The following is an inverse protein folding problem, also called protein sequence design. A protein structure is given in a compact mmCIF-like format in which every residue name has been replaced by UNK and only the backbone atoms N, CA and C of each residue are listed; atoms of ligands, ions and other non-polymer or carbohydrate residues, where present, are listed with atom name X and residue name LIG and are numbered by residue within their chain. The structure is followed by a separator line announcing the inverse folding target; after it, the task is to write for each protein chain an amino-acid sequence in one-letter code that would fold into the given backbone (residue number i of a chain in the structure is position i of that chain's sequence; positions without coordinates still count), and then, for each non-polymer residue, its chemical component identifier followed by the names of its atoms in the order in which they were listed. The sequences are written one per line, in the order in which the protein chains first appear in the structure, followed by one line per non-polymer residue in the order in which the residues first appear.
data_IF_725993922351
#
_entry.id   IF_725993922351
#
_cell.length_a   1.000
_cell.length_b   1.000
_cell.length_c   1.000
_cell.angle_alpha   90.00
_cell.angle_beta   90.00
_cell.angle_gamma   90.00
#
_symmetry.space_group_name_H-M   'P 1'
#
loop_
_entity.id
_entity.type
_entity.pdbx_description
1 polymer ?
#
# COMPACT_ATOMS: atom_id res chain seq x y z
N UNK A 1 -26.89 68.08 -58.89
CA UNK A 1 -26.90 66.74 -58.65
C UNK A 1 -25.69 66.56 -58.07
N UNK A 2 -25.86 65.95 -56.50
CA UNK A 2 -25.25 65.58 -55.83
C UNK A 2 -25.22 64.17 -55.82
N UNK A 3 -23.88 63.15 -56.12
CA UNK A 3 -23.66 61.83 -55.91
C UNK A 3 -23.48 61.58 -54.49
N UNK A 4 -24.29 60.25 -54.11
CA UNK A 4 -23.69 59.21 -53.35
C UNK A 4 -22.65 58.62 -53.43
N UNK A 5 -22.18 58.73 -52.20
CA UNK A 5 -20.92 57.36 -52.47
C UNK A 5 -21.32 56.48 -51.05
N UNK A 6 -21.71 54.74 -51.29
CA UNK A 6 -21.86 54.60 -50.55
C UNK A 6 -20.54 53.62 -49.87
N UNK A 7 -20.69 53.58 -48.76
CA UNK A 7 -19.23 53.41 -47.83
C UNK A 7 -19.52 51.67 -47.92
N UNK A 8 -18.95 50.48 -48.03
CA UNK A 8 -19.18 49.31 -47.85
C UNK A 8 -17.87 48.76 -47.11
N UNK A 9 -18.27 48.69 -45.64
CA UNK A 9 -17.62 48.15 -44.60
C UNK A 9 -17.40 46.69 -44.34
N UNK A 10 -16.60 46.01 -45.15
CA UNK A 10 -16.32 45.20 -45.37
C UNK A 10 -15.75 44.52 -43.50
N UNK A 11 -16.59 44.16 -42.63
CA UNK A 11 -16.49 43.33 -41.28
C UNK A 11 -15.77 42.02 -41.52
N UNK A 12 -15.08 41.62 -41.47
CA UNK A 12 -14.05 40.78 -41.57
C UNK A 12 -14.50 40.06 -40.27
N UNK A 13 -15.59 38.96 -39.71
CA UNK A 13 -15.86 38.52 -38.04
C UNK A 13 -14.66 37.59 -38.54
N UNK A 14 -13.47 37.50 -38.01
CA UNK A 14 -12.54 36.58 -37.04
C UNK A 14 -13.69 35.58 -36.38
N UNK A 15 -14.17 34.86 -36.70
CA UNK A 15 -14.62 33.54 -35.79
C UNK A 15 -13.06 32.63 -35.44
N UNK A 16 -12.67 33.25 -34.01
CA UNK A 16 -11.50 32.28 -33.36
C UNK A 16 -12.15 30.96 -32.74
N UNK A 17 -12.15 29.90 -33.36
CA UNK A 17 -12.30 28.84 -32.73
C UNK A 17 -11.17 28.66 -31.00
N UNK A 18 -11.38 29.61 -30.37
CA UNK A 18 -11.00 28.74 -29.01
C UNK A 18 -11.30 27.67 -28.60
N UNK A 19 -11.46 26.41 -29.29
CA UNK A 19 -11.36 25.28 -28.95
C UNK A 19 -9.85 25.08 -28.37
N UNK A 20 -10.34 25.42 -26.36
CA UNK A 20 -8.94 24.45 -25.59
C UNK A 20 -9.15 22.78 -26.26
N UNK A 21 -8.36 22.22 -27.48
CA UNK A 21 -8.79 20.80 -26.76
C UNK A 21 -8.71 20.41 -25.79
N UNK A 22 -9.63 19.58 -25.25
CA UNK A 22 -9.66 19.33 -24.10
C UNK A 22 -9.63 17.86 -24.10
N UNK A 23 -8.02 17.71 -24.50
CA UNK A 23 -7.82 16.29 -24.41
C UNK A 23 -8.37 15.34 -23.17
N UNK A 24 -9.24 14.29 -23.43
CA UNK A 24 -9.53 13.80 -22.21
C UNK A 24 -8.25 13.05 -21.65
N UNK A 25 -8.70 13.13 -20.33
CA UNK A 25 -7.68 12.74 -19.66
C UNK A 25 -7.94 11.83 -19.57
N UNK A 26 -6.92 10.32 -19.42
CA UNK A 26 -6.94 9.05 -19.22
C UNK A 26 -6.96 8.45 -17.92
N UNK A 27 -6.50 9.49 -16.81
CA UNK A 27 -6.36 8.64 -16.12
C UNK A 27 -5.95 9.96 -14.96
N UNK A 28 -6.63 9.75 -13.34
CA UNK A 28 -6.46 11.50 -12.38
C UNK A 28 -5.69 10.34 -11.38
N UNK A 29 -4.53 11.69 -10.68
CA UNK A 29 -3.92 11.00 -9.80
C UNK A 29 -4.24 11.71 -8.61
N UNK A 30 -4.22 11.34 -7.27
CA UNK A 30 -4.52 11.29 -6.26
C UNK A 30 -3.44 11.07 -4.87
N UNK A 31 -3.46 11.30 -3.81
CA UNK A 31 -2.49 10.56 -2.93
C UNK A 31 -3.71 10.90 -1.49
N UNK A 32 -3.48 9.90 -0.55
CA UNK A 32 -4.22 9.42 0.09
C UNK A 32 -4.12 11.34 1.52
N UNK A 33 -3.21 11.64 1.11
CA UNK A 33 -3.40 12.85 2.21
C UNK A 33 -2.35 13.88 1.33
N UNK A 34 -2.68 15.51 1.77
CA UNK A 34 -2.47 16.31 0.75
C UNK A 34 -1.05 16.98 1.01
N UNK A 35 -0.50 16.15 2.59
CA UNK A 35 0.77 16.58 2.98
C UNK A 35 1.78 15.34 3.66
N UNK A 36 2.87 15.06 3.63
CA UNK A 36 3.00 13.96 4.75
C UNK A 36 4.44 14.35 5.49
N UNK A 37 4.64 13.96 6.35
CA UNK A 37 5.93 14.20 6.93
C UNK A 37 7.08 12.88 6.85
N UNK A 38 8.17 13.27 7.60
CA UNK A 38 9.45 12.66 7.29
C UNK A 38 9.18 11.04 7.93
N UNK A 39 9.30 10.52 7.27
CA UNK A 39 9.12 8.65 8.01
C UNK A 39 7.62 8.03 7.92
N UNK A 40 7.04 8.42 7.21
CA UNK A 40 5.37 8.26 6.57
C UNK A 40 5.76 7.94 5.39
N UNK A 41 4.71 6.50 4.98
CA UNK A 41 4.50 5.99 4.06
C UNK A 41 3.42 6.22 3.17
N UNK A 42 3.79 6.50 1.56
CA UNK A 42 2.40 7.73 1.10
C UNK A 42 1.97 6.07 0.18
N UNK A 43 0.21 6.79 0.04
CA UNK A 43 -0.16 6.04 -0.80
C UNK A 43 -0.64 6.48 -2.11
N UNK A 44 -0.28 6.51 -2.99
CA UNK A 44 -0.64 7.38 -4.43
C UNK A 44 -1.66 6.27 -5.55
N UNK A 45 -2.20 7.21 -5.87
CA UNK A 45 -4.06 6.40 -6.58
C UNK A 45 -3.87 6.88 -7.63
N UNK A 46 -4.29 6.15 -8.66
CA UNK A 46 -4.30 6.64 -10.25
C UNK A 46 -5.65 5.54 -10.69
N UNK A 47 -6.50 7.15 -10.66
CA UNK A 47 -8.34 6.63 -11.41
C UNK A 47 -8.22 6.40 -12.86
N UNK A 48 -8.33 5.36 -13.68
CA UNK A 48 -8.92 5.13 -14.54
C UNK A 48 -9.76 6.03 -15.25
N UNK A 49 -10.03 6.65 -15.62
CA UNK A 49 -11.23 7.59 -16.31
C UNK A 49 -11.94 6.85 -17.98
N UNK A 50 -10.88 6.23 -18.50
CA UNK A 50 -11.18 5.94 -19.94
C UNK A 50 -10.74 4.84 -20.29
N UNK A 51 -10.78 3.60 -20.23
CA UNK A 51 -10.72 2.13 -20.73
C UNK A 51 -10.68 1.90 -22.23
N UNK A 52 -9.69 0.79 -22.69
CA UNK A 52 -10.06 0.81 -23.89
C UNK A 52 -10.96 0.05 -24.35
N UNK A 53 -11.80 0.68 -25.29
CA UNK A 53 -12.84 -0.17 -26.29
C UNK A 53 -13.07 -1.80 -26.99
N UNK A 54 -11.74 -2.24 -27.09
CA UNK A 54 -11.61 -3.50 -27.49
C UNK A 54 -10.68 -4.24 -26.62
N UNK A 55 -11.14 -5.42 -26.12
CA UNK A 55 -11.00 -6.52 -25.22
C UNK A 55 -9.24 -6.65 -25.46
N UNK A 56 -8.44 -6.77 -26.88
CA UNK A 56 -7.80 -7.25 -26.86
C UNK A 56 -6.53 -6.27 -26.54
N UNK A 57 -7.28 -5.44 -26.07
CA UNK A 57 -6.08 -3.76 -25.79
C UNK A 57 -5.74 -3.92 -24.28
N UNK A 58 -5.22 -3.78 -23.50
CA UNK A 58 -4.74 -3.18 -21.83
C UNK A 58 -4.13 -1.93 -21.80
N UNK A 59 -4.57 -1.34 -20.85
CA UNK A 59 -3.48 -0.11 -19.96
C UNK A 59 -2.15 -1.07 -19.36
N UNK A 60 -1.28 -0.09 -19.74
CA UNK A 60 0.11 -0.57 -19.28
C UNK A 60 0.19 0.69 -18.30
N UNK A 61 0.96 0.60 -17.04
CA UNK A 61 0.89 1.98 -16.27
C UNK A 61 2.55 2.06 -15.62
N UNK A 62 3.61 2.49 -16.37
CA UNK A 62 4.54 2.98 -15.63
C UNK A 62 4.74 3.95 -14.47
N UNK A 63 5.18 3.69 -13.25
CA UNK A 63 5.53 5.08 -12.62
C UNK A 63 6.74 5.63 -12.04
N UNK A 64 6.93 6.06 -12.00
CA UNK A 64 8.54 7.11 -11.08
C UNK A 64 8.04 8.00 -9.55
N UNK A 65 8.80 7.96 -9.01
CA UNK A 65 8.79 8.62 -7.69
C UNK A 65 9.91 9.42 -7.66
N UNK A 66 9.80 10.53 -8.11
CA UNK A 66 11.09 11.36 -8.29
C UNK A 66 11.66 10.67 -9.58
N UNK A 67 13.10 10.51 -8.86
CA UNK A 67 13.90 9.61 -10.34
C UNK A 67 14.03 8.08 -9.98
N UNK A 68 12.77 7.38 -9.13
CA UNK A 68 12.94 6.25 -9.12
C UNK A 68 11.94 5.55 -9.77
N UNK A 69 11.99 4.36 -10.19
CA UNK A 69 10.85 3.65 -10.77
C UNK A 69 10.01 3.23 -9.85
N UNK A 70 9.00 3.71 -9.59
CA UNK A 70 8.17 2.81 -8.53
C UNK A 70 7.33 1.98 -9.16
N UNK A 71 6.79 0.80 -8.84
CA UNK A 71 5.54 0.12 -8.85
C UNK A 71 4.20 0.52 -8.69
N UNK A 72 3.41 0.23 -9.72
CA UNK A 72 1.75 1.00 -9.85
C UNK A 72 0.80 -0.67 -10.26
N UNK A 73 0.18 -0.87 -9.42
CA UNK A 73 -0.99 -2.02 -9.61
C UNK A 73 -1.92 -2.02 -9.31
N UNK A 74 -3.00 -2.61 -10.38
CA UNK A 74 -4.31 -2.74 -10.46
C UNK A 74 -5.03 -3.41 -9.41
N UNK A 75 -5.66 -2.68 -8.19
CA UNK A 75 -6.95 -2.88 -7.50
C UNK A 75 -7.87 -2.81 -7.73
N UNK A 76 -8.72 -2.48 -8.45
CA UNK A 76 -10.15 -2.26 -9.37
C UNK A 76 -9.88 -1.95 -10.72
N UNK A 77 -11.05 -2.05 -11.06
CA UNK A 77 -10.78 -1.97 -12.74
C UNK A 77 -10.32 -0.85 -13.45
N UNK A 78 -10.92 0.32 -12.86
CA UNK A 78 -10.71 1.87 -12.79
C UNK A 78 -9.48 2.55 -11.75
N UNK A 79 -8.84 1.48 -10.75
CA UNK A 79 -8.34 2.00 -10.04
C UNK A 79 -6.92 1.16 -9.72
N UNK A 80 -5.51 2.02 -9.70
CA UNK A 80 -4.34 1.74 -9.36
C UNK A 80 -3.92 2.27 -8.58
N UNK A 81 -2.78 1.32 -8.00
CA UNK A 81 -2.01 2.12 -6.53
C UNK A 81 -0.67 1.95 -6.62
N UNK A 82 0.26 2.44 -5.92
CA UNK A 82 1.71 3.01 -5.57
C UNK A 82 2.12 3.37 -4.13
N UNK A 83 3.34 2.35 -3.68
CA UNK A 83 3.73 2.88 -2.43
C UNK A 83 5.08 3.37 -2.19
N UNK A 84 5.44 4.55 -2.49
CA UNK A 84 6.80 4.46 -2.38
C UNK A 84 7.56 4.08 -1.57
N UNK A 85 8.75 4.27 -1.28
CA UNK A 85 9.15 3.67 -0.21
C UNK A 85 9.35 4.40 1.14
N UNK A 86 9.35 4.61 2.37
CA UNK A 86 9.05 5.53 3.77
C UNK A 86 9.90 6.83 3.09
N UNK A 87 9.13 7.69 3.00
CA UNK A 87 10.01 9.13 3.29
C UNK A 87 10.90 9.20 3.97
N UNK A 88 12.79 9.56 3.36
CA UNK A 88 13.45 9.87 4.22
C UNK A 88 13.63 11.54 4.14
N UNK A 89 13.50 12.39 3.21
CA UNK A 89 13.18 13.13 3.28
C UNK A 89 12.12 14.41 2.84
N UNK A 90 12.85 15.67 3.61
CA UNK A 90 11.58 16.67 3.07
C UNK A 90 12.01 17.36 2.08
N UNK A 91 10.62 17.81 1.19
CA UNK A 91 10.81 18.82 0.20
C UNK A 91 9.12 17.91 -0.55
N UNK A 92 9.52 19.15 -2.12
CA UNK A 92 8.54 18.58 -2.57
C UNK A 92 8.69 17.01 -3.93
N UNK A 93 8.47 16.21 -3.84
CA UNK A 93 8.31 14.92 -4.98
C UNK A 93 7.58 14.75 -5.72
N UNK A 94 8.12 14.34 -6.74
CA UNK A 94 7.29 14.34 -8.07
C UNK A 94 6.46 12.76 -8.22
N UNK A 95 5.28 12.40 -8.48
CA UNK A 95 5.14 10.95 -8.87
C UNK A 95 4.73 11.35 -10.37
N UNK A 96 5.00 10.89 -11.45
CA UNK A 96 4.99 10.45 -12.56
C UNK A 96 4.86 9.13 -13.01
N UNK A 97 3.57 9.10 -13.78
CA UNK A 97 2.73 8.38 -14.42
C UNK A 97 2.34 8.10 -16.16
N UNK A 98 2.98 7.46 -16.42
CA UNK A 98 3.18 7.44 -18.14
C UNK A 98 2.21 6.19 -18.65
N UNK A 99 0.75 6.56 -19.06
CA UNK A 99 -0.03 5.78 -19.12
C UNK A 99 0.70 5.13 -20.92
N UNK A 100 0.44 3.79 -20.94
CA UNK A 100 0.82 2.98 -22.47
C UNK A 100 -0.84 2.37 -22.86
N UNK A 101 -0.85 2.18 -24.25
CA UNK A 101 -1.52 1.25 -24.64
C UNK A 101 -0.76 0.00 -25.26
N UNK A 102 -1.04 -1.33 -24.94
CA UNK A 102 -0.71 -2.23 -25.37
C UNK A 102 -1.57 -3.43 -25.76
N UNK A 103 -0.97 -4.42 -26.62
CA UNK A 103 -1.67 -5.40 -26.75
C UNK A 103 -1.93 -7.01 -25.98
N UNK A 104 -3.10 -7.33 -25.08
CA UNK A 104 -3.08 -8.35 -24.29
C UNK A 104 -2.50 -9.34 -24.31
N UNK A 105 -2.44 -9.89 -25.71
CA UNK A 105 -2.40 -11.69 -25.83
C UNK A 105 -0.96 -11.79 -26.14
N UNK A 106 0.08 -10.27 -26.53
CA UNK A 106 1.60 -10.19 -27.09
C UNK A 106 1.98 -10.06 -25.44
N UNK A 107 1.58 -9.04 -24.95
CA UNK A 107 2.37 -8.83 -23.45
C UNK A 107 2.06 -10.38 -22.66
N UNK A 108 0.95 -10.66 -22.52
CA UNK A 108 0.80 -12.04 -21.99
C UNK A 108 2.03 -12.59 -22.30
N UNK A 109 2.13 -13.42 -23.50
CA UNK A 109 2.59 -14.58 -23.58
C UNK A 109 4.52 -13.63 -23.68
N UNK A 110 4.81 -12.32 -24.07
CA UNK A 110 6.26 -12.34 -23.70
C UNK A 110 6.71 -11.95 -21.92
N UNK A 111 5.76 -11.32 -21.26
CA UNK A 111 5.71 -11.54 -19.32
C UNK A 111 5.54 -12.95 -19.14
N UNK A 112 4.94 -13.86 -19.55
CA UNK A 112 5.15 -15.27 -19.42
C UNK A 112 6.61 -15.86 -19.38
N UNK A 113 7.03 -15.65 -20.94
CA UNK A 113 8.47 -16.21 -21.21
C UNK A 113 9.83 -15.00 -20.15
N UNK A 114 9.05 -13.86 -19.85
CA UNK A 114 10.05 -13.51 -18.84
C UNK A 114 10.15 -13.98 -17.46
N UNK A 115 8.99 -13.93 -16.86
CA UNK A 115 8.78 -14.53 -15.29
C UNK A 115 9.37 -15.77 -15.56
N UNK A 116 9.45 -16.85 -16.31
CA UNK A 116 10.12 -18.13 -16.62
C UNK A 116 11.26 -18.03 -16.41
N UNK A 117 12.08 -17.48 -17.12
CA UNK A 117 13.27 -17.18 -17.41
C UNK A 117 14.05 -16.42 -16.08
N UNK A 118 13.19 -15.63 -15.66
CA UNK A 118 13.80 -14.75 -14.26
C UNK A 118 13.58 -16.31 -13.03
N UNK A 119 12.46 -17.02 -12.93
CA UNK A 119 12.22 -18.34 -12.52
C UNK A 119 13.70 -19.34 -12.28
N UNK A 120 13.98 -19.42 -13.92
CA UNK A 120 14.85 -19.93 -14.37
C UNK A 120 16.78 -19.75 -13.72
N UNK A 121 16.78 -18.30 -13.44
CA UNK A 121 17.79 -17.59 -13.09
C UNK A 121 17.63 -17.62 -11.82
N UNK A 122 16.63 -17.83 -10.76
CA UNK A 122 16.86 -17.72 -9.30
C UNK A 122 16.90 -19.48 -8.95
N UNK A 123 16.73 -20.67 -9.80
CA UNK A 123 16.98 -20.99 -9.54
C UNK A 123 18.41 -21.77 -9.65
N UNK A 124 18.76 -21.15 -11.21
CA UNK A 124 20.69 -21.04 -11.39
C UNK A 124 21.61 -20.37 -10.11
N UNK A 125 20.82 -19.24 -9.50
CA UNK A 125 21.65 -18.41 -8.46
C UNK A 125 21.49 -19.70 -6.80
N UNK A 126 20.62 -20.67 -7.02
CA UNK A 126 20.67 -21.42 -5.79
C UNK A 126 21.73 -22.45 -5.81
N UNK A 127 21.73 -22.95 -7.24
CA UNK A 127 22.97 -23.80 -7.79
C UNK A 127 24.15 -23.70 -7.12
N UNK A 128 24.14 -22.36 -8.00
CA UNK A 128 25.63 -21.90 -7.56
C UNK A 128 26.21 -21.50 -6.27
N UNK A 129 24.90 -21.33 -5.53
CA UNK A 129 25.64 -21.18 -4.24
C UNK A 129 26.64 -22.82 -3.52
N UNK A 130 26.22 -23.40 -4.13
CA UNK A 130 26.84 -25.36 -3.63
C UNK A 130 27.41 -25.64 -4.56
N UNK A 131 27.48 -24.93 -5.52
CA UNK A 131 28.39 -25.59 -7.19
C UNK A 131 29.89 -25.41 -6.64
N UNK A 132 30.99 -26.42 -6.44
CA UNK A 132 32.46 -26.55 -6.14
C UNK A 132 32.93 -26.68 -7.41
N UNK A 133 32.55 -27.09 -8.91
CA UNK A 133 33.17 -27.62 -9.61
C UNK A 133 33.16 -26.21 -10.66
N UNK A 134 34.31 -26.46 -11.10
CA UNK A 134 34.78 -24.32 -12.12
C UNK A 134 34.11 -25.01 -13.29
N UNK A 135 34.29 -25.85 -14.05
CA UNK A 135 33.65 -25.85 -15.09
C UNK A 135 31.73 -25.99 -15.20
N UNK A 136 31.23 -26.48 -14.00
CA UNK A 136 29.96 -26.53 -14.09
C UNK A 136 29.28 -24.93 -13.90
N UNK A 137 30.04 -24.69 -13.05
CA UNK A 137 30.01 -23.28 -11.88
C UNK A 137 29.77 -22.25 -13.70
N UNK A 138 30.89 -22.15 -14.30
CA UNK A 138 30.98 -21.43 -15.77
C UNK A 138 29.65 -22.04 -16.91
N UNK A 139 29.57 -22.73 -16.60
CA UNK A 139 28.06 -23.07 -17.44
C UNK A 139 27.02 -22.77 -17.23
N UNK A 140 26.61 -22.47 -15.35
CA UNK A 140 25.84 -21.89 -15.11
C UNK A 140 25.92 -20.37 -14.96
N UNK A 141 26.61 -19.83 -15.11
CA UNK A 141 27.31 -18.42 -15.30
C UNK A 141 26.70 -18.01 -16.86
N UNK A 142 26.95 -19.11 -17.57
CA UNK A 142 27.06 -19.29 -19.21
C UNK A 142 25.16 -18.73 -19.33
N UNK A 143 24.33 -19.80 -18.94
CA UNK A 143 22.62 -20.03 -19.00
C UNK A 143 22.73 -19.00 -18.06
N UNK A 144 23.06 -18.10 -17.13
CA UNK A 144 22.14 -16.71 -16.69
C UNK A 144 22.35 -15.91 -17.58
N UNK A 145 23.74 -15.48 -18.21
CA UNK A 145 24.33 -14.35 -19.18
C UNK A 145 23.10 -14.51 -20.35
N UNK A 146 22.96 -15.84 -20.85
CA UNK A 146 21.88 -15.93 -21.91
C UNK A 146 20.88 -15.95 -21.78
N UNK A 147 19.87 -16.17 -20.56
CA UNK A 147 18.65 -15.70 -20.31
C UNK A 147 18.46 -13.92 -20.00
N UNK A 148 19.36 -13.71 -19.20
CA UNK A 148 19.53 -11.89 -18.93
C UNK A 148 19.25 -11.15 -20.55
N UNK A 149 20.14 -11.57 -21.54
CA UNK A 149 19.95 -11.58 -22.80
C UNK A 149 19.12 -11.10 -23.52
N UNK A 150 17.91 -12.60 -23.40
CA UNK A 150 16.85 -13.20 -23.44
C UNK A 150 15.83 -11.68 -22.84
N UNK A 151 15.85 -12.19 -21.22
CA UNK A 151 15.16 -10.83 -20.55
C UNK A 151 15.13 -9.36 -21.25
N UNK A 152 16.43 -8.97 -21.60
CA UNK A 152 16.68 -8.15 -22.38
C UNK A 152 15.96 -7.34 -23.50
N UNK A 153 15.78 -8.71 -24.30
CA UNK A 153 15.04 -8.53 -25.54
C UNK A 153 13.63 -8.28 -25.15
N UNK A 154 13.04 -9.09 -24.51
CA UNK A 154 11.66 -9.50 -24.09
C UNK A 154 11.35 -8.10 -23.78
N UNK A 155 11.96 -7.20 -22.93
CA UNK A 155 11.45 -6.06 -22.36
C UNK A 155 11.88 -4.96 -23.94
N UNK A 156 12.29 -5.19 -24.62
CA UNK A 156 12.76 -4.37 -25.85
C UNK A 156 11.52 -4.66 -26.38
N UNK A 157 11.12 -5.51 -27.00
CA UNK A 157 9.88 -5.82 -27.57
C UNK A 157 8.51 -5.59 -26.88
N UNK A 158 8.53 -5.54 -25.40
CA UNK A 158 6.97 -5.06 -25.13
C UNK A 158 7.36 -3.37 -25.07
N UNK A 159 8.03 -3.10 -25.05
CA UNK A 159 8.59 -1.51 -24.88
C UNK A 159 8.02 -1.01 -26.82
N UNK A 160 8.46 -1.46 -27.73
CA UNK A 160 8.31 -1.29 -29.01
C UNK A 160 6.53 -1.54 -29.12
N UNK A 161 6.11 -2.78 -28.88
CA UNK A 161 4.40 -3.13 -28.67
C UNK A 161 3.61 -1.90 -27.68
N UNK A 162 4.04 -1.00 -26.76
CA UNK A 162 2.92 -0.14 -25.98
C UNK A 162 3.43 0.93 -26.92
N UNK A 163 2.22 1.62 -27.21
CA UNK A 163 1.65 3.02 -27.49
C UNK A 163 1.69 3.75 -26.48
N UNK A 164 2.61 5.03 -26.14
CA UNK A 164 2.72 5.96 -25.30
C UNK A 164 0.95 7.06 -25.81
N UNK A 165 0.22 7.07 -24.23
CA UNK A 165 -1.00 7.97 -25.05
C UNK A 165 -0.71 9.16 -23.68
N UNK A 166 -0.11 8.94 -22.55
CA UNK A 166 -0.31 10.05 -21.92
C UNK A 166 0.68 10.30 -20.53
N UNK A 167 1.74 11.25 -20.51
CA UNK A 167 1.68 11.43 -18.80
C UNK A 167 1.57 12.10 -18.14
N UNK A 168 1.08 11.97 -16.80
CA UNK A 168 0.78 12.85 -15.86
C UNK A 168 1.79 12.69 -14.80
N UNK A 169 1.34 14.08 -13.49
CA UNK A 169 2.21 14.58 -12.13
C UNK A 169 1.50 14.67 -11.38
N UNK A 170 1.76 14.35 -10.41
CA UNK A 170 1.44 14.51 -8.88
C UNK A 170 2.58 15.24 -7.74
N UNK A 171 2.67 16.28 -7.58
CA UNK A 171 3.61 16.75 -6.36
C UNK A 171 2.68 16.01 -5.11
N UNK A 172 4.07 15.70 -4.57
CA UNK A 172 3.72 15.24 -2.86
C UNK A 172 4.25 16.02 -2.30
N UNK A 173 4.42 16.21 -1.20
CA UNK A 173 4.81 17.19 -0.45
C UNK A 173 5.38 16.93 0.68
N UNK A 174 6.52 16.93 1.45
CA UNK A 174 6.94 16.03 2.60
C UNK A 174 7.26 17.36 3.26
N UNK A 175 6.72 17.33 4.95
CA UNK A 175 7.21 17.96 5.81
C UNK A 175 8.55 17.63 6.57
N UNK A 176 9.34 18.18 7.23
CA UNK A 176 9.57 17.58 8.17
C UNK A 176 9.18 17.51 9.25
N UNK A 177 9.67 16.39 10.51
CA UNK A 177 8.62 16.23 11.39
C UNK A 177 8.70 16.86 12.41
N UNK A 178 7.22 17.65 12.22
CA UNK A 178 6.89 18.30 13.45
C UNK A 178 6.79 17.67 14.70
N UNK A 179 7.22 18.64 15.74
CA UNK A 179 7.60 17.73 17.06
C UNK A 179 5.79 17.63 17.80
N UNK A 180 5.26 16.76 17.09
CA UNK A 180 3.35 16.84 18.00
C UNK A 180 3.92 17.24 19.49
N UNK A 181 3.12 18.34 19.54
CA UNK A 181 3.35 19.18 20.83
C UNK A 181 1.30 18.63 21.31
N UNK A 182 1.13 17.11 21.54
CA UNK A 182 -0.21 17.08 22.35
C UNK A 182 0.46 17.54 23.49
N UNK A 183 -0.29 18.75 23.60
CA UNK A 183 -0.74 19.35 25.01
C UNK A 183 -1.62 18.47 25.52
N UNK A 184 -0.96 17.73 26.25
CA UNK A 184 -1.21 16.58 27.35
C UNK A 184 -1.94 17.35 28.25
N UNK A 185 -3.10 17.06 28.43
CA UNK A 185 -3.81 17.31 29.66
C UNK A 185 -3.34 16.80 30.94
N UNK A 186 -3.36 16.95 32.32
CA UNK A 186 -3.07 16.25 33.23
C UNK A 186 -3.76 15.27 33.82
N UNK A 187 -4.54 14.61 32.79
CA UNK A 187 -5.80 13.64 33.24
C UNK A 187 -5.14 12.23 32.86
N UNK A 188 -5.19 10.94 33.78
CA UNK A 188 -4.95 9.88 33.31
C UNK A 188 -6.06 9.39 31.89
N UNK A 189 -5.51 8.82 30.72
CA UNK A 189 -6.55 8.78 29.45
C UNK A 189 -6.65 6.99 29.72
N UNK A 190 -6.23 6.35 30.62
CA UNK A 190 -6.29 4.98 30.46
C UNK A 190 -6.67 4.71 31.77
N UNK A 191 -7.23 3.69 32.26
CA UNK A 191 -7.42 2.93 33.28
C UNK A 191 -7.57 1.73 33.29
N UNK A 192 -6.62 0.48 34.23
CA UNK A 192 -5.95 -0.52 34.09
C UNK A 192 -6.79 -0.86 35.12
N UNK A 193 -7.63 -1.98 34.86
CA UNK A 193 -8.57 -2.91 36.81
C UNK A 193 -7.97 -4.54 36.47
N UNK A 194 -6.83 -4.53 37.51
CA UNK A 194 -6.88 -6.24 37.11
C UNK A 194 -8.25 -7.12 37.96
N UNK A 195 -8.19 -8.42 37.55
CA UNK A 195 -9.47 -8.81 38.14
C UNK A 195 -8.64 -9.29 40.03
N UNK A 196 -8.11 -8.55 40.21
CA UNK A 196 -7.27 -9.25 41.46
C UNK A 196 -6.70 -7.82 42.65
N UNK A 197 -7.42 -7.80 43.58
CA UNK A 197 -6.76 -6.56 44.16
C UNK A 197 -5.09 -6.75 44.58
N UNK A 198 -4.59 -8.03 45.16
CA UNK A 198 -3.89 -8.66 45.46
C UNK A 198 -2.65 -8.78 44.24
N UNK A 199 -2.57 -8.65 42.81
CA UNK A 199 -2.48 -8.90 41.82
C UNK A 199 -1.61 -9.70 42.04
N UNK A 200 -1.67 -10.60 42.12
CA UNK A 200 -1.01 -11.89 42.11
C UNK A 200 -1.80 -13.47 41.66
N UNK A 201 -0.94 -13.98 41.25
CA UNK A 201 -1.26 -15.13 40.02
C UNK A 201 -0.32 -16.26 39.95
N UNK A 202 -1.04 -17.49 39.87
CA UNK A 202 -0.19 -18.76 40.21
C UNK A 202 0.20 -19.35 38.47
N UNK A 203 1.71 -19.65 38.22
CA UNK A 203 1.56 -20.59 37.23
C UNK A 203 0.31 -21.09 36.44
N UNK A 204 -0.09 -21.57 35.27
CA UNK A 204 -1.27 -21.82 34.69
C UNK A 204 -2.58 -20.96 35.16
N UNK A 205 -2.58 -20.31 35.92
CA UNK A 205 -3.43 -19.07 35.73
C UNK A 205 -3.37 -18.07 34.78
N UNK A 206 -4.55 -17.40 34.38
CA UNK A 206 -4.57 -16.13 33.36
C UNK A 206 -4.90 -15.19 34.16
N UNK A 207 -4.47 -14.02 33.68
CA UNK A 207 -4.71 -12.74 34.10
C UNK A 207 -5.93 -11.99 32.99
N UNK A 208 -7.08 -11.95 34.02
CA UNK A 208 -7.99 -11.19 33.53
C UNK A 208 -7.77 -9.04 33.87
N UNK A 209 -8.45 -8.23 33.24
CA UNK A 209 -8.05 -7.04 33.33
C UNK A 209 -9.26 -6.26 32.11
N UNK A 210 -9.26 -5.55 32.63
CA UNK A 210 -10.66 -4.25 32.37
C UNK A 210 -9.68 -3.03 31.93
N UNK A 211 -9.87 -2.65 30.80
CA UNK A 211 -9.04 -1.72 30.54
C UNK A 211 -10.20 -0.47 29.99
N UNK A 212 -9.72 0.61 30.96
CA UNK A 212 -11.70 1.84 30.48
C UNK A 212 -10.40 3.17 29.99
N UNK A 213 -11.12 3.54 28.80
CA UNK A 213 -10.39 4.92 28.22
C UNK A 213 -11.46 6.27 29.05
N UNK A 214 -10.50 7.17 29.62
CA UNK A 214 -11.30 7.94 31.05
C UNK A 214 -11.68 9.33 30.39
N UNK A 215 -11.28 9.58 29.40
CA UNK A 215 -11.59 10.99 28.61
C UNK A 215 -11.71 10.92 27.14
N UNK A 216 -12.30 11.64 26.56
CA UNK A 216 -12.20 11.45 25.49
C UNK A 216 -11.26 13.08 24.72
N UNK A 217 -11.01 12.22 23.76
CA UNK A 217 -9.61 12.97 22.79
C UNK A 217 -10.40 13.67 21.96
N UNK A 218 -10.24 15.22 22.26
CA UNK A 218 -10.54 16.38 21.51
C UNK A 218 -10.04 16.70 20.41
N UNK A 219 -10.63 16.90 19.25
CA UNK A 219 -10.18 17.20 18.01
C UNK A 219 -10.78 17.46 16.58
N UNK A 220 -10.76 18.04 15.83
CA UNK A 220 -11.50 18.44 14.44
C UNK A 220 -11.86 17.48 13.67
N UNK A 221 -10.91 16.36 14.13
CA UNK A 221 -10.74 15.29 13.17
C UNK A 221 -11.56 13.81 13.92
N UNK A 222 -12.22 13.09 13.37
CA UNK A 222 -12.91 11.80 13.59
C UNK A 222 -11.87 10.64 14.13
N UNK A 223 -11.63 10.46 15.25
CA UNK A 223 -10.08 9.48 15.65
C UNK A 223 -10.86 8.05 15.63
N UNK A 224 -10.26 7.20 15.64
CA UNK A 224 -10.41 5.79 16.01
C UNK A 224 -9.45 5.34 16.75
N UNK A 225 -9.89 4.90 17.85
CA UNK A 225 -8.58 4.51 19.26
C UNK A 225 -8.67 3.15 19.03
N UNK A 226 -6.84 2.83 18.90
CA UNK A 226 -6.45 1.25 19.01
C UNK A 226 -5.70 0.94 20.34
N UNK A 227 -6.09 0.41 21.19
CA UNK A 227 -5.72 -0.16 22.20
C UNK A 227 -4.94 -1.34 22.17
N UNK A 228 -3.46 -1.71 22.72
CA UNK A 228 -2.33 -2.42 22.54
C UNK A 228 -2.16 -2.78 24.02
N UNK A 229 -2.30 -4.28 24.28
CA UNK A 229 -1.57 -4.66 25.69
C UNK A 229 -0.79 -5.54 25.31
N UNK A 230 0.30 -5.41 26.38
CA UNK A 230 1.36 -6.48 26.38
C UNK A 230 1.53 -6.70 27.30
N UNK A 231 1.60 -8.31 28.22
CA UNK A 231 2.48 -8.79 29.78
C UNK A 231 4.25 -8.70 28.87
N UNK A 232 4.80 -7.72 29.78
CA UNK A 232 6.20 -7.76 29.25
C UNK A 232 6.25 -7.63 27.78
N UNK A 233 7.08 -9.04 26.81
CA UNK A 233 6.97 -8.32 25.84
C UNK A 233 6.03 -9.27 24.82
N UNK A 234 5.19 -10.29 25.31
CA UNK A 234 4.34 -11.08 25.02
C UNK A 234 2.82 -10.66 24.56
N UNK A 235 2.41 -9.83 23.61
CA UNK A 235 0.86 -9.49 23.50
C UNK A 235 -0.02 -10.37 24.15
N UNK A 236 -1.11 -9.36 24.44
CA UNK A 236 -2.22 -10.08 25.11
C UNK A 236 -3.37 -9.82 24.19
N UNK A 237 -4.36 -10.27 23.90
CA UNK A 237 -6.05 -10.09 23.23
C UNK A 237 -6.35 -9.35 24.11
N UNK A 238 -7.13 -8.03 23.81
CA UNK A 238 -8.06 -7.16 24.05
C UNK A 238 -9.43 -7.57 23.12
N UNK A 239 -10.80 -7.52 23.82
CA UNK A 239 -11.97 -7.54 23.77
C UNK A 239 -12.58 -7.16 23.58
N UNK A 240 -13.50 -6.13 22.74
CA UNK A 240 -14.61 -5.11 22.81
C UNK A 240 -15.71 -5.52 23.45
N UNK A 241 -16.31 -4.74 24.13
CA UNK A 241 -17.38 -4.69 25.39
C UNK A 241 -18.43 -3.98 24.56
N UNK A 242 -19.81 -4.02 24.70
CA UNK A 242 -21.24 -3.08 24.65
C UNK A 242 -20.58 -1.30 24.58
N UNK A 243 -19.51 -1.28 25.76
CA UNK A 243 -19.06 0.18 25.97
C UNK A 243 -17.78 0.34 24.93
N UNK A 244 -17.40 1.03 24.04
CA UNK A 244 -16.79 1.07 22.91
C UNK A 244 -15.25 1.67 23.58
N UNK A 245 -15.69 2.77 25.05
CA UNK A 245 -14.41 2.77 25.70
C UNK A 245 -14.25 1.50 27.23
N UNK A 246 -14.22 0.49 27.05
CA UNK A 246 -14.07 -0.36 27.47
C UNK A 246 -13.84 -1.46 26.59
N UNK A 247 -12.31 -2.02 27.35
CA UNK A 247 -12.40 -3.62 26.28
C UNK A 247 -11.95 -4.28 27.62
N UNK A 248 -12.50 -5.44 27.28
CA UNK A 248 -11.80 -6.90 28.43
C UNK A 248 -10.40 -7.03 28.26
N UNK A 249 -9.02 -7.89 28.48
CA UNK A 249 -8.13 -8.32 28.50
C UNK A 249 -8.18 -9.35 29.10
N UNK A 250 -7.54 -10.61 28.35
CA UNK A 250 -6.79 -11.63 28.68
C UNK A 250 -5.73 -12.44 28.47
N UNK A 251 -4.93 -12.34 29.51
CA UNK A 251 -3.45 -13.08 28.83
C UNK A 251 -3.87 -14.97 28.72
N UNK A 252 -2.56 -14.95 27.82
CA UNK A 252 -2.46 -16.59 27.53
C UNK A 252 -2.14 -17.21 28.84
N UNK A 253 -2.67 -18.46 29.26
CA UNK A 253 -2.05 -19.34 30.53
C UNK A 253 -0.36 -19.11 30.97
N UNK A 254 -0.35 -18.49 31.88
CA UNK A 254 0.87 -18.07 32.42
C UNK A 254 1.93 -19.72 32.72
N UNK A 255 2.75 -19.58 31.83
CA UNK A 255 3.76 -20.57 32.13
C UNK A 255 4.95 -20.05 32.65
N UNK A 256 5.82 -21.10 33.45
CA UNK A 256 6.60 -21.18 33.87
C UNK A 256 8.03 -19.92 34.27
N UNK A 257 7.73 -19.37 32.36
CA UNK A 257 8.73 -18.57 32.22
C UNK A 257 8.53 -16.86 32.86
N UNK A 258 7.27 -17.10 33.05
CA UNK A 258 6.49 -15.58 33.73
C UNK A 258 6.66 -15.30 34.90
N UNK A 259 7.44 -16.31 36.05
CA UNK A 259 7.53 -16.56 37.46
C UNK A 259 8.17 -14.66 37.51
N UNK A 260 8.09 -14.33 38.88
CA UNK A 260 8.49 -13.46 39.30
C UNK A 260 7.43 -11.91 38.80
N UNK A 261 8.23 -11.08 39.06
CA UNK A 261 7.58 -9.69 38.45
C UNK A 261 7.31 -9.35 37.04
N UNK A 262 6.05 -9.24 36.54
CA UNK A 262 5.74 -8.69 35.35
C UNK A 262 4.84 -7.52 35.35
N UNK A 263 5.21 -6.37 34.08
CA UNK A 263 4.65 -5.29 33.80
C UNK A 263 3.80 -5.49 32.50
N UNK A 264 2.02 -5.53 33.09
CA UNK A 264 1.12 -5.18 31.75
C UNK A 264 1.52 -4.01 31.69
N UNK A 265 1.74 -3.57 30.20
CA UNK A 265 1.59 -2.27 29.39
C UNK A 265 0.26 -2.51 28.38
N UNK A 266 -0.01 -1.25 28.88
CA UNK A 266 -1.08 -1.22 27.74
C UNK A 266 -1.26 0.22 27.13
N UNK A 267 -1.08 0.55 25.85
CA UNK A 267 -1.00 1.71 24.91
C UNK A 267 -2.30 2.15 24.51
N UNK A 268 -2.51 3.11 24.17
CA UNK A 268 -3.54 3.89 23.57
C UNK A 268 -3.20 4.61 22.70
N UNK A 269 -3.40 4.24 21.14
CA UNK A 269 -2.91 4.69 19.56
C UNK A 269 -4.16 4.95 19.29
N UNK A 270 -3.94 6.42 18.49
CA UNK A 270 -5.48 6.76 17.75
C UNK A 270 -5.00 6.97 16.25
N UNK A 271 -5.87 6.96 15.46
CA UNK A 271 -5.41 7.52 14.14
C UNK A 271 -6.42 8.01 13.20
N UNK A 272 -6.77 8.94 12.51
CA UNK A 272 -8.09 9.78 11.83
C UNK A 272 -8.93 8.36 11.24
N UNK A 273 -10.09 8.11 11.62
CA UNK A 273 -11.02 6.78 11.44
C UNK A 273 -11.43 7.32 9.47
N UNK A 274 -11.57 8.17 8.91
CA UNK A 274 -12.30 8.24 7.33
C UNK A 274 -10.82 7.57 6.60
N UNK A 275 -9.73 8.19 7.38
CA UNK A 275 -8.58 7.77 6.19
C UNK A 275 -8.06 6.24 6.47
N UNK A 276 -8.62 5.84 7.57
CA UNK A 276 -8.21 4.32 8.14
C UNK A 276 -9.14 3.43 7.38
N UNK A 277 -10.80 4.23 6.88
CA UNK A 277 -11.55 3.49 6.52
C UNK A 277 -11.00 3.18 4.67
N UNK A 278 -11.06 4.50 4.32
CA UNK A 278 -10.43 4.32 2.64
C UNK A 278 -8.98 3.33 2.66
N UNK A 279 -8.26 3.13 3.16
CA UNK A 279 -7.03 2.40 3.28
C UNK A 279 -8.18 0.62 3.57
N UNK A 280 -8.76 0.48 4.16
CA UNK A 280 -9.24 -0.83 4.65
C UNK A 280 -10.69 -1.62 3.51
N UNK A 281 -11.22 0.24 2.71
CA UNK A 281 -11.91 -0.51 1.74
C UNK A 281 -10.82 -0.48 -0.03
N UNK A 282 -9.42 0.04 0.29
CA UNK A 282 -8.58 -0.73 -0.38
C UNK A 282 -8.22 -1.76 -0.46
N UNK A 283 -8.26 -2.41 0.61
CA UNK A 283 -7.51 -3.89 0.85
C UNK A 283 -8.48 -4.99 0.74
N UNK A 284 -10.03 -4.47 1.17
CA UNK A 284 -11.03 -5.15 0.40
C UNK A 284 -11.01 -5.23 -1.02
N UNK A 285 -11.03 -4.25 -1.90
CA UNK A 285 -10.96 -3.85 -3.22
C UNK A 285 -9.75 -4.76 -4.39
N UNK A 286 -8.43 -4.82 -3.17
CA UNK A 286 -7.13 -5.34 -3.75
C UNK A 286 -7.82 -6.74 -3.31
N UNK A 287 -8.38 -7.48 -2.32
CA UNK A 287 -8.63 -8.76 -1.87
C UNK A 287 -9.74 -9.05 -3.45
N UNK A 288 -10.80 -8.81 -3.71
CA UNK A 288 -11.29 -8.75 -4.53
C UNK A 288 -11.00 -9.09 -5.44
N UNK A 289 -9.98 -8.23 -6.20
CA UNK A 289 -9.69 -8.70 -7.45
C UNK A 289 -8.71 -10.04 -7.40
N UNK A 290 -7.73 -10.08 -6.39
CA UNK A 290 -7.31 -11.21 -6.56
C UNK A 290 -8.04 -11.93 -6.00
N UNK A 291 -8.71 -12.21 -5.52
CA UNK A 291 -9.86 -13.85 -5.68
C UNK A 291 -10.53 -13.59 -7.04
N UNK A 292 -10.70 -12.65 -7.61
CA UNK A 292 -11.20 -12.61 -9.07
C UNK A 292 -9.86 -13.58 -10.41
N UNK A 293 -8.75 -13.01 -9.68
CA UNK A 293 -7.75 -13.57 -10.87
C UNK A 293 -7.10 -15.08 -10.16
N UNK A 294 -7.41 -15.38 -8.44
CA UNK A 294 -7.53 -16.72 -8.40
C UNK A 294 -8.67 -17.78 -9.32
N UNK A 295 -9.76 -17.41 -9.43
CA UNK A 295 -11.22 -17.81 -10.15
C UNK A 295 -10.80 -17.82 -11.65
N UNK A 296 -10.03 -17.03 -12.27
CA UNK A 296 -9.68 -16.83 -13.62
C UNK A 296 -8.07 -17.86 -13.99
N UNK A 297 -7.70 -17.74 -12.58
CA UNK A 297 -6.67 -18.84 -12.89
C UNK A 297 -7.15 -20.61 -12.73
N UNK A 298 -8.19 -21.06 -12.62
CA UNK A 298 -8.80 -21.77 -12.10
C UNK A 298 -9.27 -22.05 -13.22
N UNK A 299 -9.77 -21.42 -14.07
CA UNK A 299 -11.02 -21.63 -15.17
C UNK A 299 -9.44 -22.00 -16.37
N UNK A 300 -8.49 -22.08 -16.33
CA UNK A 300 -7.51 -22.55 -17.39
C UNK A 300 -6.22 -23.39 -16.57
N UNK A 301 -6.74 -24.71 -16.39
CA UNK A 301 -5.86 -25.41 -15.16
C UNK A 301 -4.75 -25.71 -16.17
N UNK A 302 -5.14 -26.12 -17.90
CA UNK A 302 -3.74 -26.42 -18.77
C UNK A 302 -3.54 -25.65 -19.69
N UNK A 303 -3.46 -24.22 -19.12
CA UNK A 303 -2.71 -23.15 -19.69
C UNK A 303 -1.77 -22.33 -19.02
N UNK A 304 -0.03 -23.72 -19.27
CA UNK A 304 0.97 -22.79 -18.46
C UNK A 304 0.74 -20.96 -18.38
N UNK A 305 1.01 -20.65 -19.54
CA UNK A 305 1.07 -18.99 -19.51
C UNK A 305 -0.04 -18.55 -18.96
N UNK A 306 -1.35 -18.70 -19.06
CA UNK A 306 -2.14 -17.82 -18.23
C UNK A 306 -1.81 -18.17 -17.05
N UNK A 307 -1.79 -19.58 -16.43
CA UNK A 307 -1.28 -19.70 -14.89
C UNK A 307 -0.11 -19.28 -14.27
N UNK A 308 0.63 -18.67 -15.01
CA UNK A 308 1.89 -17.61 -14.72
C UNK A 308 1.58 -16.11 -14.99
N UNK A 309 0.85 -15.78 -15.78
CA UNK A 309 0.18 -14.75 -15.28
C UNK A 309 -0.26 -14.19 -14.46
N UNK A 310 -1.45 -15.21 -13.96
CA UNK A 310 -2.13 -14.91 -13.19
C UNK A 310 -1.58 -14.82 -11.75
N UNK A 311 -0.66 -16.19 -11.49
CA UNK A 311 -0.01 -16.04 -10.64
C UNK A 311 1.01 -15.16 -9.78
N UNK A 312 1.69 -14.08 -10.95
CA UNK A 312 2.32 -12.86 -11.08
C UNK A 312 1.35 -11.58 -10.38
N UNK A 313 0.37 -11.87 -10.53
CA UNK A 313 -0.97 -11.06 -10.43
C UNK A 313 -1.36 -10.81 -9.48
N UNK A 314 -1.77 -12.30 -8.66
CA UNK A 314 -1.75 -12.87 -7.68
C UNK A 314 -0.82 -12.43 -5.91
N UNK A 315 0.52 -12.71 -6.43
CA UNK A 315 1.10 -12.13 -6.09
C UNK A 315 1.58 -10.78 -5.64
N UNK A 316 1.46 -9.64 -6.19
CA UNK A 316 1.32 -8.29 -6.93
C UNK A 316 0.28 -7.77 -5.54
N UNK A 317 -0.81 -8.16 -6.05
CA UNK A 317 -1.86 -7.85 -5.24
C UNK A 317 -1.54 -8.59 -3.68
N UNK A 318 -0.88 -9.40 -3.49
CA UNK A 318 -0.61 -9.75 -2.12
C UNK A 318 0.14 -8.89 -1.07
N UNK A 319 1.19 -8.55 -1.88
CA UNK A 319 2.45 -7.10 -1.64
C UNK A 319 1.59 -5.87 -1.78
N UNK A 320 0.53 -5.31 -2.62
CA UNK A 320 -0.23 -4.27 -2.33
C UNK A 320 -0.99 -4.60 -0.60
N UNK A 321 -1.66 -5.57 -0.82
CA UNK A 321 -2.89 -6.08 0.52
C UNK A 321 -1.68 -5.60 2.07
N UNK A 322 -0.20 -6.31 1.66
CA UNK A 322 0.31 -5.78 3.03
C UNK A 322 0.79 -4.44 2.89
N UNK A 323 1.05 -3.90 2.35
CA UNK A 323 1.28 -2.02 2.13
C UNK A 323 0.22 -1.10 2.67
N UNK A 324 -0.67 -1.76 1.93
CA UNK A 324 -1.94 -1.10 2.99
C UNK A 324 -2.30 -1.20 4.43
N UNK A 325 -1.87 -2.36 4.97
CA UNK A 325 -1.72 -3.05 6.31
C UNK A 325 -0.43 -1.47 6.93
N UNK A 326 0.43 -1.96 6.20
CA UNK A 326 1.68 -1.36 6.80
C UNK A 326 1.62 0.12 7.31
N UNK A 327 0.81 0.96 6.05
CA UNK A 327 0.07 2.41 5.94
C UNK A 327 -0.86 2.31 7.35
N UNK A 328 -1.89 1.95 7.50
CA UNK A 328 -2.55 1.67 8.62
C UNK A 328 -1.91 1.35 9.68
N UNK A 329 -1.11 1.28 9.70
CA UNK A 329 -0.38 0.66 11.11
C UNK A 329 0.53 1.88 11.32
N UNK A 330 1.57 2.79 9.83
CA UNK A 330 2.20 4.09 10.39
C UNK A 330 1.23 5.03 10.78
N UNK A 331 0.16 5.05 10.48
CA UNK A 331 -0.31 6.06 10.81
C UNK A 331 -1.09 6.30 12.39
N UNK A 332 -0.85 5.49 13.03
CA UNK A 332 -0.86 5.00 14.57
C UNK A 332 -0.14 5.97 14.92
N UNK A 333 -0.83 7.09 15.98
CA UNK A 333 0.00 7.91 17.14
C UNK A 333 -0.22 7.48 18.14
N UNK A 334 0.79 7.18 19.23
CA UNK A 334 0.88 7.05 20.26
C UNK A 334 0.43 8.27 21.59
N UNK A 335 -0.69 8.32 21.85
CA UNK A 335 -1.08 9.26 22.75
C UNK A 335 -0.80 8.82 24.30
N UNK A 336 -0.87 7.89 25.01
CA UNK A 336 -0.54 7.25 26.30
C UNK A 336 -0.45 5.90 26.33
N UNK A 337 0.33 5.83 27.20
CA UNK A 337 0.76 4.22 27.88
C UNK A 337 0.42 4.31 29.65
N UNK A 338 -0.08 3.06 30.18
CA UNK A 338 -0.62 2.54 31.62
C UNK A 338 0.41 1.44 31.91
N UNK A 339 0.92 1.52 32.67
CA UNK A 339 1.88 0.54 33.26
C UNK A 339 1.24 -0.12 34.61
N UNK A 340 1.02 -1.69 34.73
CA UNK A 340 0.75 -2.18 35.69
C UNK A 340 1.58 -3.06 36.23
N UNK A 341 1.77 -3.41 37.47
CA UNK A 341 2.59 -4.46 37.90
C UNK A 341 2.10 -5.47 38.29
N UNK A 342 2.14 -7.33 37.94
CA UNK A 342 1.25 -7.86 38.48
C UNK A 342 2.90 -8.84 39.14
N UNK A 343 2.48 -9.96 39.74
CA UNK A 343 3.62 -11.23 40.62
C UNK A 343 2.63 -12.18 40.09
N UNK A 344 4.11 -12.93 39.66
CA UNK A 344 3.31 -14.86 39.33
C UNK A 344 4.48 -15.85 40.24
N UNK A 345 3.37 -16.21 40.62
CA UNK A 345 4.06 -17.33 41.94
C UNK A 345 4.34 -18.55 41.44
N UNK A 346 4.95 -19.63 41.65
CA UNK A 346 4.82 -20.99 41.48
C UNK A 346 3.55 -21.92 41.65
#
# INVERSE_FOLDING_TARGET
MKKNIIFIGLSFLFITFANANYVPTFLELESNQATYEIGDQALLMAHVRIQPVHSDYELYLKSKFSTTNLAIDQVAENEYVAFPPVLQESGTFAWIVYVYIQDRRLAMALNHSKIQLEKDNLKIDQDLVNETDPGERELLLRMKSRNNTIISKINSELAEGRRHLQTIKLNVVVNPVQPKNLDQPPVALLEVELDRENRTYYVGEQINFVVTRVADLTGNEILEHILRAKLKSWPVALFDTDDENVKNGQSFVLANSHVGEQSLNVRLFIRPKEKAQHLRDGIDSAQKKRVEYIELKNNYPNDPVRQSYFDFKITRLGIVISNYYNVLESMLDLVTTNESVVFINR
#
